data_IF_555530086358
#
_entry.id   IF_555530086358
#
_cell.length_a   1.000
_cell.length_b   1.000
_cell.length_c   1.000
_cell.angle_alpha   90.00
_cell.angle_beta   90.00
_cell.angle_gamma   90.00
#
_symmetry.space_group_name_H-M   'P 1'
#
loop_
_entity.id
_entity.type
_entity.pdbx_description
1 polymer ?
#
# COMPACT_ATOMS: atom_id res chain seq x y z
N UNK A 1 34.14 -13.32 18.79
CA UNK A 1 34.02 -12.13 17.97
C UNK A 1 34.97 -12.92 16.65
N UNK A 2 34.62 -12.06 15.68
CA UNK A 2 34.01 -10.89 15.04
C UNK A 2 33.62 -11.33 14.01
N UNK A 3 32.35 -10.84 13.18
CA UNK A 3 31.19 -10.76 12.64
C UNK A 3 32.06 -10.32 11.22
N UNK A 4 32.05 -11.59 9.96
CA UNK A 4 32.63 -10.39 8.89
C UNK A 4 31.38 -9.68 8.28
N UNK A 5 31.38 -8.35 8.16
CA UNK A 5 30.17 -7.71 7.27
C UNK A 5 30.52 -7.43 6.18
N UNK A 6 29.95 -8.10 5.19
CA UNK A 6 29.98 -8.59 3.79
C UNK A 6 29.41 -6.97 3.31
N UNK A 7 30.30 -6.52 3.42
CA UNK A 7 29.41 -4.51 2.24
C UNK A 7 29.76 -5.32 0.66
N UNK A 8 28.83 -5.65 0.34
CA UNK A 8 28.53 -5.84 -1.25
C UNK A 8 28.54 -4.63 -1.83
N UNK A 9 29.06 -3.50 -2.13
CA UNK A 9 29.26 -2.65 -3.23
C UNK A 9 29.07 -3.04 -4.43
N UNK A 10 27.66 -3.31 -4.97
CA UNK A 10 27.68 -4.06 -6.59
C UNK A 10 26.87 -2.24 -7.12
N UNK A 11 27.31 -1.98 -7.98
CA UNK A 11 26.69 -0.93 -8.77
C UNK A 11 25.54 -0.77 -8.82
N UNK A 12 24.89 -0.21 -8.74
CA UNK A 12 22.84 0.11 -8.54
C UNK A 12 23.19 1.26 -9.41
N UNK A 13 22.50 1.01 -10.79
CA UNK A 13 21.18 1.39 -11.11
C UNK A 13 20.53 1.96 -10.24
N UNK A 14 20.37 3.50 -9.92
CA UNK A 14 19.64 3.67 -9.11
C UNK A 14 18.29 3.64 -8.80
N UNK A 15 17.61 2.55 -9.29
CA UNK A 15 16.43 2.01 -9.14
C UNK A 15 15.81 2.78 -7.90
N UNK A 16 14.93 4.47 -8.59
CA UNK A 16 14.44 5.05 -7.42
C UNK A 16 13.62 4.10 -6.49
N UNK A 17 13.76 3.73 -5.57
CA UNK A 17 13.44 2.48 -4.38
C UNK A 17 11.57 3.45 -4.03
N UNK A 18 10.72 2.65 -4.26
CA UNK A 18 9.17 3.30 -4.10
C UNK A 18 8.84 2.58 -3.42
N UNK A 19 7.41 2.89 -2.17
CA UNK A 19 6.56 2.49 -1.49
C UNK A 19 5.74 1.64 -2.25
N UNK A 20 5.58 0.59 -2.25
CA UNK A 20 4.33 0.06 -2.64
C UNK A 20 3.15 0.25 -2.39
N UNK A 21 2.70 0.51 -1.19
CA UNK A 21 1.64 1.09 -0.95
C UNK A 21 1.41 2.63 -1.08
N UNK A 22 2.33 3.40 -0.89
CA UNK A 22 1.89 5.17 -1.27
C UNK A 22 3.02 5.72 -2.19
N UNK A 23 3.68 4.77 -2.81
CA UNK A 23 4.36 5.35 -4.02
C UNK A 23 5.42 6.42 -3.21
N UNK A 24 5.29 6.70 -1.98
CA UNK A 24 6.62 7.82 -1.54
C UNK A 24 8.26 6.90 -1.90
N UNK A 25 9.01 7.69 -2.82
CA UNK A 25 10.44 7.45 -3.20
C UNK A 25 11.37 7.67 -2.21
N UNK A 26 10.86 9.08 -1.24
CA UNK A 26 11.62 9.78 0.17
C UNK A 26 11.25 9.38 1.44
N UNK A 27 11.92 8.44 2.08
CA UNK A 27 11.45 8.01 3.23
C UNK A 27 13.11 7.56 3.86
N UNK A 28 12.80 8.08 5.25
CA UNK A 28 14.20 8.14 6.20
C UNK A 28 14.48 6.58 6.36
N UNK A 29 13.22 5.62 6.40
CA UNK A 29 13.95 4.26 7.05
C UNK A 29 12.76 3.24 6.00
N UNK A 30 13.59 2.68 5.40
CA UNK A 30 13.06 1.21 4.36
C UNK A 30 12.43 -0.05 5.05
N UNK A 31 11.18 -0.24 5.32
CA UNK A 31 10.39 -1.29 5.90
C UNK A 31 10.40 -2.77 5.40
N UNK A 32 10.52 -3.62 5.58
CA UNK A 32 9.93 -5.04 4.86
C UNK A 32 8.26 -5.05 4.92
N UNK A 33 7.95 -5.17 3.60
CA UNK A 33 6.72 -5.53 3.37
C UNK A 33 6.26 -6.99 2.91
N UNK A 34 4.83 -6.99 2.51
CA UNK A 34 4.77 -8.20 1.89
C UNK A 34 4.84 -9.05 0.68
N UNK A 35 5.89 -8.14 -0.25
CA UNK A 35 6.59 -8.66 -1.46
C UNK A 35 8.49 -8.68 -1.22
N UNK A 36 8.46 -8.44 0.10
CA UNK A 36 10.16 -8.85 0.42
C UNK A 36 10.60 -7.20 1.38
N UNK A 37 11.89 -7.81 1.36
CA UNK A 37 12.66 -6.71 2.09
C UNK A 37 12.86 -5.08 1.58
N UNK A 38 12.42 -4.28 2.34
CA UNK A 38 12.49 -2.93 1.50
C UNK A 38 11.57 -2.56 0.52
N UNK A 39 10.02 -2.76 0.67
CA UNK A 39 9.21 -2.60 -0.16
C UNK A 39 7.97 -1.45 0.65
N UNK A 40 8.25 -1.59 1.85
CA UNK A 40 7.55 -0.40 2.11
C UNK A 40 8.01 1.07 3.02
N UNK A 41 7.53 1.84 3.09
CA UNK A 41 8.32 3.18 3.93
C UNK A 41 8.08 2.98 5.19
N UNK A 42 9.05 3.56 6.06
CA UNK A 42 8.76 3.77 6.96
C UNK A 42 7.19 3.88 8.21
N UNK A 43 6.58 4.76 7.15
CA UNK A 43 5.18 5.40 7.79
C UNK A 43 4.32 3.54 7.55
N UNK A 44 3.62 3.23 5.93
CA UNK A 44 3.44 2.28 6.05
C UNK A 44 3.77 0.98 6.33
N UNK A 45 4.95 0.73 6.80
CA UNK A 45 5.55 -0.28 7.05
C UNK A 45 5.58 -0.62 8.59
N UNK A 46 5.60 0.45 9.84
CA UNK A 46 5.34 0.24 11.03
C UNK A 46 3.50 -0.36 10.84
N UNK A 47 2.69 0.47 10.43
CA UNK A 47 1.52 -0.13 10.61
C UNK A 47 1.08 -1.45 9.48
N UNK A 48 1.60 -1.93 8.14
CA UNK A 48 1.74 -3.16 8.00
C UNK A 48 1.88 -4.05 9.39
N UNK A 49 3.34 -3.64 9.95
CA UNK A 49 3.49 -5.26 11.22
C UNK A 49 2.35 -4.97 12.28
N UNK A 50 1.36 -4.07 12.15
CA UNK A 50 0.50 -4.21 13.20
C UNK A 50 -0.75 -4.52 12.85
N UNK A 51 -0.55 -4.66 11.51
CA UNK A 51 -2.12 -4.82 10.77
C UNK A 51 -3.18 -3.91 10.34
N UNK A 52 -2.58 -2.49 10.71
CA UNK A 52 -3.82 -1.51 10.47
C UNK A 52 -2.99 -0.65 9.51
N UNK A 53 -2.37 -1.09 8.47
CA UNK A 53 -2.33 -0.66 6.84
C UNK A 53 -3.52 -0.75 6.05
N UNK A 54 -3.83 0.49 5.74
CA UNK A 54 -5.39 0.48 5.28
C UNK A 54 -5.34 0.96 3.60
N UNK A 55 -5.99 0.86 3.18
CA UNK A 55 -6.07 1.21 1.43
C UNK A 55 -6.36 2.96 1.60
N UNK A 56 -7.25 3.26 2.32
CA UNK A 56 -7.58 4.79 2.55
C UNK A 56 -6.25 5.32 3.69
N UNK A 57 -5.52 4.79 4.19
CA UNK A 57 -4.32 5.24 4.36
C UNK A 57 -3.44 5.64 3.34
N UNK A 58 -3.28 7.11 3.28
CA UNK A 58 -1.87 7.61 2.43
C UNK A 58 -1.01 8.57 2.75
N UNK A 59 0.24 8.73 3.36
CA UNK A 59 0.67 9.89 3.94
C UNK A 59 0.52 10.86 2.86
N UNK A 60 0.88 12.44 3.31
CA UNK A 60 0.39 13.33 2.50
C UNK A 60 2.03 13.67 1.53
N UNK A 61 2.87 12.72 2.08
CA UNK A 61 4.10 12.95 0.90
C UNK A 61 3.88 12.22 0.26
N UNK A 62 2.83 11.37 -0.37
CA UNK A 62 2.56 10.71 -0.85
C UNK A 62 2.32 11.20 -2.41
N UNK A 63 2.91 11.29 -3.65
CA UNK A 63 2.42 11.62 -5.12
C UNK A 63 1.04 11.22 -5.43
N UNK A 64 0.90 9.96 -4.96
CA UNK A 64 -0.87 9.59 -5.32
C UNK A 64 -1.85 9.89 -4.04
N UNK A 65 -1.86 10.76 -3.14
CA UNK A 65 -2.17 11.30 -2.31
C UNK A 65 -3.97 12.17 -2.93
N UNK A 66 -4.60 11.56 -2.61
CA UNK A 66 -6.19 12.26 -3.35
C UNK A 66 -6.81 12.30 -1.98
N UNK A 67 -7.37 13.59 -1.46
CA UNK A 67 -8.04 14.06 -0.59
C UNK A 67 -9.35 13.59 0.00
N UNK A 68 -10.44 13.22 -1.36
CA UNK A 68 -11.80 12.57 -1.16
C UNK A 68 -11.67 10.64 -0.52
N UNK A 69 -10.03 9.96 -1.07
CA UNK A 69 -10.27 8.38 -1.15
C UNK A 69 -9.34 8.26 -0.47
N UNK A 70 -8.24 9.45 0.30
CA UNK A 70 -7.33 8.83 1.10
C UNK A 70 -7.28 10.04 2.20
N UNK A 71 -6.60 9.35 3.38
CA UNK A 71 -6.02 10.37 4.68
C UNK A 71 -5.08 10.11 5.50
N UNK A 72 -4.31 10.89 5.17
CA UNK A 72 -3.02 11.28 6.28
C UNK A 72 -2.76 10.56 7.75
N UNK A 73 -4.04 10.34 8.63
CA UNK A 73 -4.71 10.34 9.94
C UNK A 73 -5.06 9.08 9.86
N UNK A 74 -4.12 8.02 10.98
CA UNK A 74 -5.15 7.05 11.00
C UNK A 74 -6.56 6.86 11.89
N UNK A 75 -6.54 7.86 12.41
CA UNK A 75 -8.13 8.13 13.20
C UNK A 75 -9.08 8.13 12.57
N UNK A 76 -8.46 9.11 11.27
CA UNK A 76 -9.58 9.34 10.28
C UNK A 76 -9.87 8.38 9.24
N UNK A 77 -9.22 7.18 9.05
CA UNK A 77 -9.27 5.95 8.33
C UNK A 77 -10.17 5.25 9.02
N UNK A 78 -10.01 5.14 10.19
CA UNK A 78 -10.67 3.92 11.26
C UNK A 78 -12.27 4.57 11.30
N UNK A 79 -12.33 6.50 11.06
CA UNK A 79 -13.75 6.63 11.23
C UNK A 79 -14.45 6.71 9.87
N UNK A 80 -13.79 6.97 8.74
CA UNK A 80 -14.14 6.39 7.22
C UNK A 80 -14.53 5.22 7.12
N UNK A 81 -13.62 4.15 7.86
CA UNK A 81 -14.73 2.96 7.89
C UNK A 81 -16.10 2.55 8.65
N UNK A 82 -15.86 3.44 9.95
CA UNK A 82 -17.16 3.37 10.50
C UNK A 82 -17.89 4.43 10.24
N UNK A 83 -18.08 5.02 10.07
CA UNK A 83 -19.38 6.08 8.92
C UNK A 83 -19.67 5.60 8.02
N UNK A 84 -19.23 4.27 7.28
CA UNK A 84 -19.88 3.26 6.40
C UNK A 84 -20.69 2.37 7.02
N UNK A 85 -20.85 2.44 8.17
CA UNK A 85 -21.77 1.50 8.72
C UNK A 85 -22.70 2.20 9.35
N UNK A 86 -23.80 1.70 8.39
CA UNK A 86 -25.29 1.81 9.08
C UNK A 86 -25.90 3.59 7.53
N UNK A 87 -26.77 3.40 7.35
CA UNK A 87 -28.12 2.21 6.55
C UNK A 87 -28.66 2.93 5.24
N UNK A 88 -28.19 2.59 4.02
CA UNK A 88 -29.32 3.04 2.87
C UNK A 88 -28.78 1.60 1.96
N UNK A 89 -28.65 0.29 1.48
CA UNK A 89 -29.06 -0.51 0.81
C UNK A 89 -29.08 -1.73 1.60
N UNK A 90 -30.30 -2.70 1.43
CA UNK A 90 -30.50 -3.47 2.05
C UNK A 90 -29.83 -4.71 0.38
N UNK A 91 -28.64 -5.30 0.86
CA UNK A 91 -28.43 -5.94 0.31
C UNK A 91 -27.84 -7.60 1.37
N UNK A 92 -28.20 -8.31 0.93
CA UNK A 92 -27.77 -9.55 2.18
C UNK A 92 -26.07 -10.05 2.55
N UNK A 93 -26.23 -10.74 3.54
CA UNK A 93 -24.48 -11.09 3.62
C UNK A 93 -23.50 -9.93 4.49
N UNK A 94 -22.94 -10.06 5.55
CA UNK A 94 -22.22 -10.95 6.12
C UNK A 94 -22.63 -10.88 8.05
N UNK A 95 -22.57 -11.93 8.36
CA UNK A 95 -22.38 -12.19 9.80
C UNK A 95 -20.78 -11.64 10.01
N UNK A 96 -20.72 -11.05 10.53
CA UNK A 96 -18.80 -10.10 11.12
C UNK A 96 -19.19 -11.28 12.05
N UNK A 97 -18.37 -12.59 11.97
CA UNK A 97 -17.70 -13.36 13.07
C UNK A 97 -16.46 -12.80 13.62
N UNK A 98 -15.96 -12.65 15.19
CA UNK A 98 -15.00 -12.17 15.40
C UNK A 98 -13.51 -13.07 14.88
N UNK A 99 -13.36 -13.62 13.58
CA UNK A 99 -12.17 -14.30 12.67
C UNK A 99 -11.81 -13.76 12.04
N UNK A 100 -11.53 -12.39 11.57
CA UNK A 100 -11.84 -11.45 10.29
C UNK A 100 -10.92 -10.63 10.09
N UNK A 101 -9.60 -10.76 11.28
CA UNK A 101 -8.45 -9.94 11.48
C UNK A 101 -7.22 -10.32 10.67
N UNK A 102 -7.41 -11.79 10.22
CA UNK A 102 -6.87 -12.62 8.76
C UNK A 102 -7.04 -12.16 7.80
N UNK A 103 -8.71 -11.63 7.36
CA UNK A 103 -9.43 -11.52 6.33
C UNK A 103 -8.74 -10.15 5.66
N UNK A 104 -8.81 -9.25 6.82
CA UNK A 104 -8.21 -7.69 6.39
C UNK A 104 -7.09 -7.57 6.25
N UNK A 105 -6.16 -8.78 6.58
CA UNK A 105 -4.58 -8.80 6.37
C UNK A 105 -4.74 -9.34 4.64
N UNK A 106 -5.54 -10.21 4.38
CA UNK A 106 -5.64 -10.69 2.98
C UNK A 106 -5.94 -9.70 1.68
N UNK A 107 -7.28 -9.12 2.37
CA UNK A 107 -7.26 -8.09 0.99
C UNK A 107 -5.89 -6.86 1.15
N UNK A 108 -5.03 -6.29 2.24
CA UNK A 108 -4.11 -5.39 1.96
C UNK A 108 -3.13 -5.95 0.94
N UNK A 109 -2.82 -7.21 1.37
CA UNK A 109 -1.66 -8.36 0.08
C UNK A 109 -2.51 -8.40 -1.09
N UNK A 110 -3.65 -8.40 -1.01
CA UNK A 110 -4.12 -8.38 -2.15
C UNK A 110 -4.20 -7.10 -2.94
N UNK A 111 -4.24 -5.92 -2.59
CA UNK A 111 -4.32 -4.55 -2.57
C UNK A 111 -2.81 -3.99 -3.64
N UNK A 112 -1.82 -4.63 -2.89
CA UNK A 112 -0.55 -3.89 -2.31
C UNK A 112 -0.34 -5.06 -3.99
N UNK A 113 -0.70 -6.60 -4.03
CA UNK A 113 -0.10 -7.51 -5.25
C UNK A 113 -0.91 -7.16 -6.69
N UNK A 114 -2.44 -6.31 -6.92
CA UNK A 114 -2.78 -6.14 -7.95
C UNK A 114 -2.58 -4.66 -7.88
N UNK A 115 -1.94 -3.69 -7.11
CA UNK A 115 -1.29 -2.27 -7.41
C UNK A 115 -0.13 -2.28 -8.17
N UNK A 116 0.98 -3.70 -7.24
CA UNK A 116 2.09 -3.78 -8.08
C UNK A 116 1.72 -4.37 -9.51
N UNK A 117 1.04 -5.38 -9.80
CA UNK A 117 0.81 -6.10 -11.10
C UNK A 117 -0.01 -5.09 -12.23
N UNK A 118 -0.53 -4.13 -11.91
CA UNK A 118 -1.05 -2.80 -12.50
C UNK A 118 -0.16 -2.05 -12.78
N UNK A 119 0.87 -1.75 -12.18
CA UNK A 119 2.26 -0.77 -12.21
C UNK A 119 3.13 -1.55 -13.49
N UNK A 120 2.98 -3.17 -13.22
CA UNK A 120 3.87 -4.04 -14.30
C UNK A 120 3.10 -3.98 -15.62
N UNK A 121 1.80 -3.81 -15.41
CA UNK A 121 1.21 -4.00 -16.97
C UNK A 121 0.75 -2.96 -17.10
N UNK A 122 1.23 -1.80 -17.23
CA UNK A 122 0.30 -0.79 -18.00
C UNK A 122 -1.31 -1.40 -18.59
N UNK A 123 -2.30 -0.83 -18.47
CA UNK A 123 -3.09 -0.98 -19.56
C UNK A 123 -2.89 -0.49 -20.69
N UNK A 124 -2.40 -1.17 -21.94
CA UNK A 124 -2.36 -0.57 -23.42
C UNK A 124 -3.24 0.55 -23.67
N UNK A 125 -3.02 1.56 -23.79
CA UNK A 125 -3.62 2.56 -24.10
C UNK A 125 -3.65 2.32 -25.54
N UNK A 126 -5.03 2.44 -26.31
CA UNK A 126 -5.15 2.14 -27.40
C UNK A 126 -4.79 3.01 -27.80
N UNK A 127 -2.81 2.93 -28.18
CA UNK A 127 -2.47 4.20 -29.26
C UNK A 127 -3.47 4.50 -30.64
N UNK A 128 -4.24 5.93 -29.76
CA UNK A 128 -4.76 6.03 -31.18
C UNK A 128 -3.74 6.97 -32.26
N UNK A 129 -3.27 5.36 -33.18
CA UNK A 129 -2.94 5.86 -34.45
C UNK A 129 -3.67 6.94 -35.32
N UNK A 130 -2.91 7.72 -35.45
CA UNK A 130 -3.25 9.22 -36.53
C UNK A 130 -3.53 8.05 -37.50
N UNK A 131 -4.52 9.04 -38.09
CA UNK A 131 -4.94 9.17 -40.00
C UNK A 131 -5.33 10.77 -39.85
N UNK A 132 -4.73 11.20 -41.20
CA UNK A 132 -4.24 12.63 -41.56
C UNK A 132 -5.32 13.33 -41.13
#
# INVERSE_FOLDING_TARGET
SSSSSSSSSSGVVMVTRKCMHCEVTKTPQWRAGPMGPKTLCNACGVRYKSGRLFPEYRPAASPTFVVSAHSNSHKKVVEMRNTKVTPNHVDGTTTERPHDVASKACELLDYIRTRHWCDRHPPRTPISSSSH
#
